data_IF_203762531013
#
_entry.id   IF_203762531013
#
_cell.length_a   1.000
_cell.length_b   1.000
_cell.length_c   1.000
_cell.angle_alpha   90.00
_cell.angle_beta   90.00
_cell.angle_gamma   90.00
#
_symmetry.space_group_name_H-M   'P 1'
#
loop_
_entity.id
_entity.type
_entity.pdbx_description
1 polymer ?
#
# COMPACT_ATOMS: atom_id res chain seq x y z
N UNK A 1 5.45 5.84 -1.84
CA UNK A 1 5.17 5.26 -0.86
C UNK A 1 7.04 5.22 -0.12
N UNK A 2 6.57 5.49 1.36
CA UNK A 2 7.79 4.73 1.58
C UNK A 2 7.91 3.68 2.31
N UNK A 3 9.39 3.04 2.59
CA UNK A 3 9.11 1.77 3.37
C UNK A 3 8.54 1.77 4.98
N UNK A 4 9.20 2.74 5.46
CA UNK A 4 8.82 2.85 7.01
C UNK A 4 7.79 3.46 7.24
N UNK A 5 6.98 4.32 6.40
CA UNK A 5 5.82 5.46 6.74
C UNK A 5 4.62 4.34 6.47
N UNK A 6 3.92 4.71 7.49
CA UNK A 6 2.41 3.74 6.87
C UNK A 6 2.37 2.41 6.81
N UNK A 7 3.00 1.43 7.11
CA UNK A 7 3.35 0.04 6.54
C UNK A 7 1.61 -0.32 6.27
N UNK A 8 1.34 -0.56 4.87
CA UNK A 8 -0.20 -1.13 4.16
C UNK A 8 0.37 -2.09 3.39
N UNK A 9 -0.58 -2.44 2.41
CA UNK A 9 -0.41 -3.44 1.43
C UNK A 9 0.75 -3.96 0.67
N UNK A 10 1.84 -2.73 0.22
CA UNK A 10 2.20 -2.80 -0.26
C UNK A 10 3.54 -3.69 -0.05
N UNK A 11 4.05 -2.83 1.29
CA UNK A 11 5.16 -3.37 2.21
C UNK A 11 4.81 -4.75 2.62
N UNK A 12 3.97 -5.01 2.98
CA UNK A 12 3.56 -6.47 3.70
C UNK A 12 3.72 -7.32 2.60
N UNK A 13 2.95 -7.29 1.03
CA UNK A 13 3.09 -7.68 -0.17
C UNK A 13 4.45 -8.21 -0.36
N UNK A 14 5.60 -7.38 -0.60
CA UNK A 14 6.89 -7.22 -0.82
C UNK A 14 7.62 -7.45 0.31
N UNK A 15 7.32 -7.47 1.48
CA UNK A 15 7.91 -8.33 2.53
C UNK A 15 7.43 -10.46 2.41
N UNK A 16 6.12 -10.48 1.72
CA UNK A 16 6.00 -12.27 1.95
C UNK A 16 6.40 -12.82 0.06
N UNK A 17 6.49 -11.79 -0.41
CA UNK A 17 7.26 -12.00 -1.77
C UNK A 17 8.98 -12.47 -1.53
N UNK A 18 9.38 -11.82 -0.90
CA UNK A 18 10.69 -11.33 -0.31
C UNK A 18 11.08 -13.30 0.32
N UNK A 19 10.03 -13.29 1.36
CA UNK A 19 10.08 -14.35 2.61
C UNK A 19 9.94 -15.83 1.26
N UNK A 20 9.10 -15.85 -0.30
CA UNK A 20 8.97 -16.80 -1.01
C UNK A 20 10.31 -16.96 -1.92
N UNK A 21 11.50 -16.32 -1.60
CA UNK A 21 12.50 -16.36 -2.20
C UNK A 21 12.97 -15.50 -3.36
N UNK A 22 11.55 -14.34 -3.86
CA UNK A 22 12.16 -13.84 -4.67
C UNK A 22 13.28 -12.26 -4.57
N UNK A 23 13.76 -12.00 -5.19
CA UNK A 23 14.66 -10.95 -4.77
C UNK A 23 13.95 -9.30 -5.35
N UNK A 24 13.43 -8.58 -4.08
CA UNK A 24 12.33 -7.55 -4.00
C UNK A 24 12.91 -6.11 -3.86
N UNK A 25 12.97 -5.19 -4.79
CA UNK A 25 13.14 -3.97 -4.63
C UNK A 25 12.00 -3.05 -4.40
N UNK A 26 11.73 -2.68 -3.42
CA UNK A 26 11.25 -1.93 -3.03
C UNK A 26 11.43 -0.10 -3.29
N UNK A 27 10.99 0.87 -3.97
CA UNK A 27 11.41 2.02 -4.09
C UNK A 27 10.91 2.59 -3.53
N UNK A 28 11.94 3.27 -2.61
CA UNK A 28 10.83 4.94 -1.91
C UNK A 28 10.86 6.10 -2.72
N UNK A 29 9.85 6.83 -2.35
CA UNK A 29 9.08 8.29 -3.25
C UNK A 29 10.23 9.22 -2.18
N UNK A 30 10.98 9.21 -1.19
CA UNK A 30 11.89 9.64 -0.24
C UNK A 30 13.43 9.41 -0.83
N UNK A 31 14.18 10.59 -1.01
CA UNK A 31 15.88 10.25 -0.76
C UNK A 31 16.32 10.22 0.22
N UNK A 32 16.44 9.16 0.58
CA UNK A 32 18.05 8.75 1.97
C UNK A 32 19.21 8.27 1.55
N UNK A 33 19.91 8.87 2.72
CA UNK A 33 21.28 7.92 3.11
C UNK A 33 20.47 6.38 3.91
N UNK A 34 21.49 5.65 3.70
CA UNK A 34 21.74 4.80 2.12
C UNK A 34 21.42 4.88 1.53
N UNK A 35 21.67 4.70 0.02
CA UNK A 35 21.01 4.76 -0.76
C UNK A 35 19.95 3.66 -1.40
N UNK A 36 20.67 2.51 -1.17
CA UNK A 36 20.35 1.15 -0.94
C UNK A 36 20.17 0.60 0.26
N UNK A 37 18.96 -0.09 0.99
CA UNK A 37 18.94 -0.68 2.10
C UNK A 37 19.09 -2.31 1.89
N UNK A 38 19.69 -3.07 2.74
CA UNK A 38 18.84 -4.46 2.60
C UNK A 38 17.94 -4.75 4.21
N UNK A 39 16.55 -4.57 3.90
CA UNK A 39 15.66 -5.13 5.21
C UNK A 39 15.44 -6.36 5.05
N UNK A 40 15.62 -7.25 4.76
CA UNK A 40 15.40 -8.61 4.76
C UNK A 40 16.43 -9.78 3.50
N UNK A 41 16.16 -10.69 3.96
CA UNK A 41 17.40 -11.70 2.78
C UNK A 41 17.12 -11.24 1.34
N UNK A 42 16.28 -11.37 1.11
CA UNK A 42 15.96 -10.68 -0.44
C UNK A 42 14.97 -9.72 -0.84
N UNK A 43 15.31 -8.50 0.06
CA UNK A 43 14.33 -7.30 0.27
C UNK A 43 15.05 -5.87 0.19
N UNK A 44 15.13 -5.07 -0.57
CA UNK A 44 15.65 -4.01 -0.67
C UNK A 44 14.96 -2.53 -0.49
N UNK A 45 15.28 -2.01 -0.25
CA UNK A 45 14.57 -0.79 -0.07
C UNK A 45 15.49 0.15 -0.98
N UNK A 46 15.52 0.99 -1.96
CA UNK A 46 16.09 1.95 -2.85
C UNK A 46 15.81 3.58 -2.11
N UNK A 47 16.48 4.02 -1.73
CA UNK A 47 15.81 4.97 -1.61
C UNK A 47 16.46 6.12 -2.57
N UNK A 48 17.11 6.01 -3.76
CA UNK A 48 17.94 7.14 -4.40
C UNK A 48 17.13 6.36 -6.09
N UNK A 49 16.09 6.39 -6.04
CA UNK A 49 15.55 5.79 -7.46
C UNK A 49 16.35 5.78 -9.02
N UNK A 50 16.61 7.25 -9.16
CA UNK A 50 17.39 7.86 -10.34
C UNK A 50 18.82 7.17 -10.60
N UNK A 51 19.43 7.02 -9.26
CA UNK A 51 20.59 7.06 -9.48
C UNK A 51 20.79 5.37 -9.44
N UNK A 52 20.22 4.51 -8.90
CA UNK A 52 19.30 3.11 -8.89
C UNK A 52 19.49 2.72 -10.02
N UNK A 53 18.58 3.29 -10.97
CA UNK A 53 18.30 3.23 -12.35
C UNK A 53 19.66 2.83 -13.14
N UNK A 54 20.73 3.97 -12.79
CA UNK A 54 21.71 4.61 -13.68
C UNK A 54 23.05 3.14 -13.18
N UNK A 55 23.27 2.98 -12.13
CA UNK A 55 24.19 1.86 -11.72
C UNK A 55 23.75 0.74 -11.32
N UNK A 56 22.92 0.21 -10.46
CA UNK A 56 22.77 -1.25 -10.30
C UNK A 56 21.71 -1.80 -11.28
N UNK A 57 20.74 -0.71 -11.40
CA UNK A 57 19.77 -1.64 -12.50
C UNK A 57 19.51 -2.45 -13.50
N UNK A 58 20.75 -2.12 -14.50
CA UNK A 58 21.21 -2.69 -15.77
C UNK A 58 21.89 -3.77 -15.38
N UNK A 59 22.36 -4.09 -14.91
CA UNK A 59 23.18 -5.51 -14.23
C UNK A 59 22.11 -6.29 -13.78
N UNK A 60 21.14 -5.99 -12.79
CA UNK A 60 19.94 -6.53 -12.28
C UNK A 60 19.03 -7.09 -13.74
N UNK A 61 18.06 -6.13 -13.92
CA UNK A 61 17.93 -6.25 -15.84
C UNK A 61 18.29 -7.45 -16.44
N UNK A 62 19.65 -7.48 -16.65
CA UNK A 62 20.63 -8.84 -17.61
C UNK A 62 20.79 -9.93 -16.89
N UNK A 63 20.34 -10.02 -15.75
CA UNK A 63 20.56 -10.82 -14.74
C UNK A 63 19.39 -11.87 -14.37
N UNK A 64 18.28 -11.65 -14.53
CA UNK A 64 17.02 -12.24 -14.01
C UNK A 64 15.93 -11.61 -15.28
N UNK A 65 14.63 -12.35 -15.09
CA UNK A 65 13.75 -11.77 -15.30
C UNK A 65 13.13 -11.33 -14.36
N UNK A 66 12.34 -9.77 -14.75
CA UNK A 66 11.69 -8.77 -13.94
C UNK A 66 10.46 -8.93 -13.57
N UNK A 67 9.73 -8.63 -12.56
CA UNK A 67 8.89 -8.40 -12.46
C UNK A 67 8.21 -6.93 -11.43
N UNK A 68 7.70 -5.58 -12.65
CA UNK A 68 7.14 -4.87 -11.71
C UNK A 68 5.75 -4.70 -11.17
N UNK A 69 5.79 -4.74 -9.92
CA UNK A 69 4.59 -4.40 -9.37
C UNK A 69 4.40 -3.25 -9.04
N UNK A 70 3.05 -2.60 -9.47
CA UNK A 70 2.44 -1.39 -9.79
C UNK A 70 1.20 -0.40 -8.55
N UNK A 71 1.51 -0.61 -8.23
CA UNK A 71 -0.43 0.05 -7.01
C UNK A 71 -0.04 1.51 -7.64
N UNK A 72 0.24 1.97 -8.16
CA UNK A 72 0.05 3.67 -9.01
C UNK A 72 -0.33 4.01 -10.26
N UNK A 73 -1.37 4.19 -10.53
CA UNK A 73 -2.44 4.02 -12.08
C UNK A 73 -1.25 4.92 -13.29
N UNK A 74 -1.27 6.15 -12.35
CA UNK A 74 -0.26 7.05 -13.73
C UNK A 74 1.21 6.76 -13.82
N UNK A 75 1.90 5.65 -13.25
CA UNK A 75 3.31 5.55 -13.44
C UNK A 75 3.42 4.16 -14.65
N UNK A 76 2.49 4.28 -15.74
CA UNK A 76 2.26 3.22 -17.09
C UNK A 76 3.34 4.07 -17.97
N UNK A 77 3.42 4.85 -17.95
CA UNK A 77 4.45 5.07 -19.21
C UNK A 77 5.96 5.08 -18.77
N UNK A 78 6.45 5.45 -17.54
CA UNK A 78 7.40 5.84 -16.39
C UNK A 78 8.15 4.03 -16.62
N UNK A 79 7.35 3.42 -16.19
CA UNK A 79 7.01 1.65 -15.66
C UNK A 79 8.28 1.30 -17.43
N UNK A 80 6.95 1.60 -18.31
CA UNK A 80 7.74 0.62 -19.74
C UNK A 80 9.06 1.01 -19.91
N UNK A 81 9.86 2.52 -19.64
CA UNK A 81 10.35 3.31 -20.09
C UNK A 81 11.98 3.11 -18.87
N UNK A 82 11.47 2.95 -18.13
CA UNK A 82 12.29 2.57 -16.87
C UNK A 82 12.79 1.61 -16.56
N UNK A 83 11.92 0.57 -16.92
CA UNK A 83 12.52 -0.79 -16.13
C UNK A 83 12.22 -1.63 -17.84
N UNK A 84 11.14 -1.48 -18.21
CA UNK A 84 11.34 -2.62 -19.58
C UNK A 84 11.06 -4.20 -18.61
N UNK A 85 10.60 -4.43 -17.96
CA UNK A 85 9.68 -5.55 -17.28
C UNK A 85 9.14 -6.98 -18.05
N UNK A 86 9.65 -7.65 -17.60
CA UNK A 86 9.03 -9.17 -18.73
C UNK A 86 7.57 -9.02 -17.98
N UNK A 87 7.14 -8.73 -17.19
CA UNK A 87 5.47 -9.01 -16.67
C UNK A 87 5.62 -7.80 -15.76
N UNK A 88 4.59 -7.05 -15.41
CA UNK A 88 3.34 -6.20 -15.25
C UNK A 88 2.60 -6.35 -14.83
N UNK A 89 2.73 -6.13 -12.99
CA UNK A 89 1.17 -6.50 -12.27
C UNK A 89 0.94 -5.02 -12.11
N UNK A 90 -0.37 -5.41 -12.30
CA UNK A 90 -1.43 -3.64 -11.67
C UNK A 90 -1.99 -4.34 -10.25
N UNK A 91 -1.80 -3.92 -9.29
CA UNK A 91 -2.82 -3.85 -8.21
C UNK A 91 -3.38 -3.15 -7.76
N UNK A 92 -4.89 -3.05 -8.00
CA UNK A 92 -5.82 -2.50 -7.82
C UNK A 92 -6.06 -2.41 -6.43
N UNK A 93 -5.62 -1.42 -5.29
CA UNK A 93 -6.07 -1.27 -4.18
C UNK A 93 -7.13 -0.32 -3.83
N UNK A 94 -7.36 0.51 -4.77
CA UNK A 94 -7.93 1.85 -4.61
C UNK A 94 -8.91 2.45 -6.01
N UNK A 95 -10.07 3.09 -5.63
CA UNK A 95 -10.95 3.27 -6.60
C UNK A 95 -11.25 4.88 -6.75
N UNK A 96 -10.78 5.79 -7.54
CA UNK A 96 -10.80 6.61 -7.72
C UNK A 96 -10.89 7.71 -8.63
N UNK A 97 -12.11 8.24 -8.85
CA UNK A 97 -12.65 9.05 -10.32
C UNK A 97 -11.48 9.30 -11.62
N UNK A 98 -10.42 10.18 -10.65
CA UNK A 98 -9.99 10.75 -11.55
C UNK A 98 -8.83 9.86 -12.04
N UNK A 99 -8.51 9.05 -11.76
CA UNK A 99 -7.77 7.46 -11.82
C UNK A 99 -7.94 6.69 -13.23
N UNK A 100 -9.56 7.12 -13.91
CA UNK A 100 -9.88 6.11 -13.99
C UNK A 100 -9.11 6.03 -16.11
N UNK A 101 -8.51 7.19 -16.13
CA UNK A 101 -8.50 7.31 -17.88
C UNK A 101 -6.60 6.66 -17.59
N UNK A 102 -5.89 7.35 -16.49
CA UNK A 102 -4.64 6.48 -16.31
C UNK A 102 -4.69 4.96 -15.97
N UNK A 103 -5.83 4.57 -15.16
CA UNK A 103 -6.14 2.92 -14.95
C UNK A 103 -6.41 1.98 -16.17
N UNK A 104 -6.90 2.65 -16.85
CA UNK A 104 -7.05 2.40 -18.23
C UNK A 104 -5.90 1.93 -18.69
N UNK A 105 -5.01 2.78 -18.81
CA UNK A 105 -3.76 2.60 -19.65
C UNK A 105 -2.93 1.64 -19.31
N UNK A 106 -2.97 1.56 -17.78
CA UNK A 106 -2.35 0.76 -17.26
C UNK A 106 -2.43 -0.68 -17.09
N UNK A 107 -3.66 -0.95 -16.68
CA UNK A 107 -4.97 -1.94 -16.89
C UNK A 107 -4.41 -2.91 -18.37
N UNK A 108 -4.75 -2.12 -19.24
CA UNK A 108 -4.40 -2.88 -20.63
C UNK A 108 -3.34 -3.15 -21.20
N UNK A 109 -2.27 -3.26 -20.53
CA UNK A 109 -0.82 -3.04 -20.40
C UNK A 109 0.17 -4.37 -19.35
N UNK A 110 -1.26 -4.17 -18.53
CA UNK A 110 -0.50 -5.12 -17.31
C UNK A 110 -1.00 -7.08 -18.01
N UNK A 111 0.34 -7.86 -17.19
CA UNK A 111 -0.03 -9.11 -17.54
C UNK A 111 -0.99 -9.71 -16.67
N UNK A 112 -1.02 -9.01 -15.42
CA UNK A 112 -1.91 -9.62 -14.65
C UNK A 112 -2.82 -7.90 -13.77
N UNK A 113 -3.86 -8.38 -13.13
CA UNK A 113 -4.39 -7.24 -12.59
C UNK A 113 -4.55 -8.18 -11.26
N UNK A 114 -4.56 -7.70 -9.88
CA UNK A 114 -4.53 -8.41 -8.60
C UNK A 114 -5.64 -6.87 -7.84
N UNK A 115 -6.85 -7.52 -6.98
CA UNK A 115 -7.65 -6.68 -6.80
C UNK A 115 -7.96 -6.49 -4.99
N UNK A 116 -7.60 -5.71 -4.32
CA UNK A 116 -7.57 -5.42 -2.75
C UNK A 116 -9.50 -6.11 -2.19
N UNK A 117 -10.26 -6.01 -3.07
CA UNK A 117 -11.31 -5.88 -2.68
C UNK A 117 -12.65 -6.59 -4.15
N UNK A 118 -13.72 -7.34 -3.41
CA UNK A 118 -14.59 -7.79 -4.50
C UNK A 118 -15.45 -6.74 -5.59
N UNK A 119 -15.50 -5.51 -4.63
CA UNK A 119 -15.90 -4.43 -5.49
C UNK A 119 -14.71 -4.03 -6.75
N UNK A 120 -14.01 -3.73 -6.43
CA UNK A 120 -13.01 -3.54 -7.48
C UNK A 120 -12.60 -4.86 -8.26
N UNK A 121 -12.42 -5.96 -7.93
CA UNK A 121 -12.58 -7.16 -8.67
C UNK A 121 -13.54 -7.31 -10.13
N UNK A 122 -14.96 -7.11 -9.01
CA UNK A 122 -16.23 -6.90 -10.16
C UNK A 122 -16.07 -6.19 -11.41
N UNK A 123 -15.53 -4.70 -10.46
CA UNK A 123 -15.27 -3.69 -11.87
C UNK A 123 -14.31 -3.91 -12.46
N UNK A 124 -12.98 -4.28 -12.11
CA UNK A 124 -12.05 -4.68 -12.79
C UNK A 124 -12.28 -6.05 -14.35
N UNK A 125 -13.26 -6.98 -13.88
CA UNK A 125 -13.67 -7.81 -14.71
C UNK A 125 -14.80 -7.45 -15.68
N UNK A 126 -15.78 -6.48 -15.44
CA UNK A 126 -16.70 -5.59 -16.04
C UNK A 126 -15.73 -4.74 -17.18
N UNK A 127 -15.09 -3.84 -17.10
CA UNK A 127 -14.47 -3.04 -17.67
C UNK A 127 -13.31 -3.75 -18.67
N UNK A 128 -12.29 -4.64 -18.18
CA UNK A 128 -11.58 -5.35 -18.83
C UNK A 128 -11.43 -6.60 -18.86
N UNK A 129 -12.78 -7.17 -19.45
CA UNK A 129 -13.10 -8.78 -19.31
C UNK A 129 -11.59 -9.56 -19.57
N UNK A 130 -11.22 -9.29 -20.88
CA UNK A 130 -9.98 -9.68 -21.56
C UNK A 130 -8.36 -10.03 -20.30
N UNK A 131 -8.45 -9.00 -19.66
CA UNK A 131 -7.70 -8.85 -18.54
C UNK A 131 -7.60 -10.02 -17.51
N UNK A 132 -6.70 -10.99 -17.23
CA UNK A 132 -6.15 -11.83 -16.15
C UNK A 132 -6.58 -11.28 -14.75
N UNK A 133 -7.40 -11.23 -13.97
CA UNK A 133 -7.37 -10.75 -12.96
C UNK A 133 -7.75 -11.80 -11.62
N UNK A 134 -7.19 -11.41 -10.85
CA UNK A 134 -7.22 -11.98 -9.44
C UNK A 134 -7.98 -11.41 -7.97
N UNK A 135 -8.52 -12.07 -7.60
CA UNK A 135 -8.64 -11.17 -5.69
C UNK A 135 -7.78 -11.70 -4.76
N UNK A 136 -7.23 -10.60 -4.22
CA UNK A 136 -6.39 -10.81 -3.38
C UNK A 136 -6.33 -9.80 -2.01
N UNK A 137 -7.51 -10.43 -1.32
CA UNK A 137 -7.81 -9.11 -0.04
C UNK A 137 -6.52 -8.88 0.92
N UNK A 138 -7.16 -7.57 0.97
CA UNK A 138 -5.98 -6.96 2.36
C UNK A 138 -6.05 -7.68 3.72
N UNK A 139 -4.61 -7.93 3.66
CA UNK A 139 -4.04 -8.94 5.21
C UNK A 139 -3.61 -8.09 6.26
N UNK A 140 -3.39 -8.49 7.62
CA UNK A 140 -2.92 -7.81 8.45
C UNK A 140 -1.61 -8.63 8.96
N UNK A 141 -0.59 -7.99 9.67
CA UNK A 141 0.58 -8.51 9.76
C UNK A 141 0.30 -9.04 11.46
N UNK A 142 0.11 -10.46 11.77
CA UNK A 142 0.50 -10.57 13.15
C UNK A 142 1.30 -10.21 13.88
N UNK A 143 2.19 -10.04 13.34
CA UNK A 143 3.59 -9.54 14.82
C UNK A 143 3.19 -8.53 15.42
N UNK A 144 2.12 -7.61 14.60
CA UNK A 144 1.62 -6.25 15.28
C UNK A 144 1.26 -6.23 16.77
N UNK A 145 0.42 -7.86 16.54
CA UNK A 145 -0.31 -8.05 18.19
C UNK A 145 -1.58 -6.67 18.11
N UNK A 146 -1.96 -6.42 17.29
CA UNK A 146 -3.26 -5.52 17.82
C UNK A 146 -4.52 -6.33 17.08
N UNK A 147 -4.52 -7.57 17.08
CA UNK A 147 -5.74 -8.37 16.98
C UNK A 147 -5.95 -9.06 18.34
N UNK A 148 -4.76 -8.61 19.40
CA UNK A 148 -5.13 -9.04 20.83
C UNK A 148 -4.91 -8.48 21.78
N UNK A 149 -6.66 -8.68 23.15
CA UNK A 149 -6.25 -7.65 24.19
C UNK A 149 -5.21 -7.29 24.62
N UNK A 150 -5.08 -5.72 24.89
CA UNK A 150 -4.08 -5.25 25.55
C UNK A 150 -4.25 -5.30 27.11
N UNK A 151 -4.08 -6.19 27.54
CA UNK A 151 -4.17 -6.59 29.17
C UNK A 151 -3.80 -4.89 29.90
N UNK A 152 -2.37 -4.87 29.59
CA UNK A 152 -2.28 -3.44 29.84
C UNK A 152 -3.31 -2.21 30.05
N UNK A 153 -3.65 -2.17 28.66
CA UNK A 153 -4.58 -1.21 28.62
C UNK A 153 -6.20 -1.53 29.08
N UNK A 154 -6.84 -2.73 29.34
CA UNK A 154 -7.67 -2.85 30.21
C UNK A 154 -7.24 -2.82 31.23
N UNK A 155 -5.88 -3.07 31.98
CA UNK A 155 -6.22 -2.80 33.61
C UNK A 155 -6.02 -1.25 33.82
N UNK A 156 -5.21 -0.84 32.77
CA UNK A 156 -5.19 1.07 33.29
C UNK A 156 -6.67 2.01 32.68
N UNK A 157 -7.48 1.06 32.32
CA UNK A 157 -8.83 1.89 31.47
C UNK A 157 -9.56 2.44 33.10
N UNK A 158 -9.47 1.60 34.19
CA UNK A 158 -10.63 1.50 35.48
C UNK A 158 -11.99 1.61 35.19
N UNK A 159 -12.70 1.37 35.89
CA UNK A 159 -14.07 1.37 35.85
C UNK A 159 -14.70 2.77 34.81
N UNK A 160 -13.69 3.32 33.72
CA UNK A 160 -14.34 4.81 33.20
C UNK A 160 -15.71 4.35 32.48
N UNK A 161 -16.76 5.18 33.31
CA UNK A 161 -18.22 4.86 32.39
C UNK A 161 -18.34 5.64 31.21
N UNK A 162 -17.21 6.48 30.26
CA UNK A 162 -16.97 6.68 29.50
C UNK A 162 -17.42 6.17 27.94
N UNK A 163 -18.30 6.34 27.13
CA UNK A 163 -18.54 5.14 26.04
C UNK A 163 -17.12 5.70 25.18
N UNK A 164 -16.17 5.09 24.83
CA UNK A 164 -15.24 5.95 23.93
C UNK A 164 -14.99 5.57 22.18
N UNK A 165 -15.06 6.54 21.64
CA UNK A 165 -15.21 6.41 20.30
C UNK A 165 -13.70 6.77 19.36
N UNK A 166 -13.49 5.80 18.53
CA UNK A 166 -12.38 6.30 17.96
C UNK A 166 -11.97 5.98 16.63
N UNK A 167 -11.75 6.97 15.81
CA UNK A 167 -11.19 6.90 14.66
C UNK A 167 -9.45 6.28 14.05
N UNK A 168 -9.34 5.93 13.45
CA UNK A 168 -8.09 5.54 13.51
C UNK A 168 -7.48 5.97 11.75
N UNK A 169 -6.69 6.94 11.18
CA UNK A 169 -6.75 7.13 9.85
C UNK A 169 -5.76 8.63 9.90
N UNK A 170 -6.13 8.77 8.49
CA UNK A 170 -5.49 10.02 8.45
C UNK A 170 -6.41 10.87 8.09
N UNK A 171 -5.79 12.11 9.21
CA UNK A 171 -7.49 13.42 9.09
C UNK A 171 -6.71 14.16 7.61
N UNK A 172 -7.80 13.92 6.88
CA UNK A 172 -8.11 13.77 5.51
C UNK A 172 -9.33 14.90 5.22
N UNK A 173 -9.26 15.78 3.96
CA UNK A 173 -10.51 16.08 3.41
C UNK A 173 -11.89 15.40 3.14
N UNK A 174 -11.59 14.03 2.76
CA UNK A 174 -12.51 13.49 2.79
C UNK A 174 -13.40 12.50 4.39
N UNK A 175 -12.88 12.64 5.48
CA UNK A 175 -13.32 12.38 6.71
C UNK A 175 -14.40 13.51 6.65
N UNK A 176 -15.60 12.66 7.25
CA UNK A 176 -16.85 13.70 7.71
C UNK A 176 -16.52 14.13 9.14
N UNK A 177 -15.95 15.30 9.31
CA UNK A 177 -15.67 16.10 10.55
C UNK A 177 -16.81 16.90 11.12
N UNK A 178 -18.10 16.81 10.46
CA UNK A 178 -19.25 16.91 10.56
C UNK A 178 -20.04 15.74 11.80
N UNK A 179 -19.97 14.48 10.87
CA UNK A 179 -20.07 12.99 11.72
C UNK A 179 -19.61 13.17 13.11
N UNK A 180 -17.91 13.42 12.92
CA UNK A 180 -17.06 13.25 14.29
C UNK A 180 -17.38 14.37 15.21
N UNK A 181 -17.65 15.38 14.99
CA UNK A 181 -18.28 16.21 15.71
C UNK A 181 -19.74 15.96 16.68
N UNK A 182 -20.28 14.97 15.53
CA UNK A 182 -22.06 14.79 16.15
C UNK A 182 -21.54 13.25 17.17
N UNK A 183 -21.06 12.17 17.00
CA UNK A 183 -20.46 11.80 18.13
C UNK A 183 -19.65 12.42 19.89
N UNK A 184 -18.78 13.22 19.33
CA UNK A 184 -18.41 13.66 20.76
C UNK A 184 -19.46 14.67 21.55
N UNK A 185 -21.05 14.83 20.93
CA UNK A 185 -21.72 15.46 21.86
C UNK A 185 -22.99 14.13 22.29
N UNK A 186 -22.47 13.09 22.25
CA UNK A 186 -23.32 11.86 22.48
C UNK A 186 -22.79 11.82 24.01
N UNK A 187 -24.30 11.50 24.92
CA UNK A 187 -23.99 11.72 26.55
C UNK A 187 -22.88 10.79 26.92
N UNK A 188 -22.09 11.04 27.77
CA UNK A 188 -20.90 10.32 27.99
C UNK A 188 -19.56 9.90 27.10
N UNK A 189 -19.58 10.72 26.19
CA UNK A 189 -18.85 9.99 24.58
C UNK A 189 -17.56 10.60 25.05
N UNK A 190 -16.33 9.65 24.39
CA UNK A 190 -15.33 10.25 24.63
C UNK A 190 -14.52 10.09 23.20
N UNK A 191 -14.40 11.38 22.49
CA UNK A 191 -13.43 10.44 20.71
C UNK A 191 -12.58 10.62 20.98
N UNK A 192 -11.65 9.95 20.18
CA UNK A 192 -9.92 9.55 20.12
C UNK A 192 -9.97 9.73 18.65
N UNK A 193 -9.19 10.66 18.24
CA UNK A 193 -8.62 10.13 16.43
C UNK A 193 -7.16 10.06 16.69
N UNK A 194 -6.77 9.29 15.81
CA UNK A 194 -5.48 8.61 15.74
C UNK A 194 -5.01 9.08 14.05
N UNK A 195 -3.99 9.71 14.00
CA UNK A 195 -3.07 9.82 12.77
C UNK A 195 -2.98 11.16 12.09
N UNK A 196 -1.55 11.04 11.07
CA UNK A 196 -1.38 12.30 11.10
C UNK A 196 -2.12 13.06 10.35
N UNK A 197 -2.33 14.01 10.41
CA UNK A 197 -2.72 14.97 9.39
C UNK A 197 -2.49 15.07 8.10
N UNK A 198 -3.30 15.48 6.78
CA UNK A 198 -3.41 15.27 5.51
C UNK A 198 -2.92 16.04 5.10
N UNK A 199 -1.77 16.67 4.60
CA UNK A 199 -0.66 17.30 3.98
C UNK A 199 -0.84 17.34 2.67
#
# INVERSE_FOLDING_TARGET
LDWLWMKQRPQQLMTQLARLGYTVFFCNRTRSIPRVERIEPNLFVVHHHEHWLQTAWPKIRKAAPVIVWCSLPFAYLSIAAAYSPDQLVYDCSDELGEWFRAEKQLAVRADAIVCSSQRLYDRIRRCYPEQRAALIRNGYDPSTKLHLPDEEAAASRGSSKRKQIGYVGAWAPWIDEGLIGQCSRLPGAEVTVIGPQFD
#
